data_IF_477884374325
#
_entry.id   IF_477884374325
#
_cell.length_a   1.000
_cell.length_b   1.000
_cell.length_c   1.000
_cell.angle_alpha   90.00
_cell.angle_beta   90.00
_cell.angle_gamma   90.00
#
_symmetry.space_group_name_H-M   'P 1'
#
loop_
_entity.id
_entity.type
_entity.pdbx_description
1 polymer ?
#
# COMPACT_ATOMS: atom_id res chain seq x y z
N UNK A 1 -20.17 25.09 0.04
CA UNK A 1 -19.23 24.90 0.33
C UNK A 1 -19.31 23.20 0.53
N UNK A 2 -18.49 22.56 -0.59
CA UNK A 2 -18.63 21.11 -0.91
C UNK A 2 -17.89 20.19 0.44
N UNK A 3 -18.55 19.61 1.18
CA UNK A 3 -18.26 19.09 2.57
C UNK A 3 -17.38 17.95 2.11
N UNK A 4 -16.01 17.89 2.88
CA UNK A 4 -14.74 16.99 2.53
C UNK A 4 -14.82 15.72 3.01
N UNK A 5 -15.26 14.87 2.47
CA UNK A 5 -15.75 13.18 3.21
C UNK A 5 -14.07 12.63 2.47
N UNK A 6 -13.54 11.91 3.45
CA UNK A 6 -12.20 11.39 3.58
C UNK A 6 -12.68 10.07 3.21
N UNK A 7 -12.22 9.10 2.61
CA UNK A 7 -11.71 7.64 2.44
C UNK A 7 -10.38 7.46 2.69
N UNK A 8 -10.14 7.01 4.17
CA UNK A 8 -9.09 6.55 4.64
C UNK A 8 -8.61 4.96 3.82
N UNK A 9 -7.68 4.72 3.56
CA UNK A 9 -7.69 3.41 2.92
C UNK A 9 -6.24 3.35 3.59
N UNK A 10 -6.38 1.99 4.42
CA UNK A 10 -5.10 1.71 5.57
C UNK A 10 -4.62 0.23 4.25
N UNK A 11 -2.74 0.43 3.96
CA UNK A 11 -2.68 -0.50 2.81
C UNK A 11 -1.17 -0.45 3.42
N UNK A 12 -0.38 -1.68 2.95
CA UNK A 12 1.32 -2.09 2.64
C UNK A 12 1.25 -2.35 1.61
N UNK A 13 2.46 -1.62 0.83
CA UNK A 13 2.78 -2.11 -0.22
C UNK A 13 3.53 -3.40 -0.93
N UNK A 14 3.25 -5.06 0.53
CA UNK A 14 3.91 -5.78 0.57
C UNK A 14 2.64 -6.46 0.90
N UNK A 15 1.75 -6.21 0.88
CA UNK A 15 0.35 -6.63 1.11
C UNK A 15 -0.67 -7.24 0.17
N UNK A 16 -0.70 -8.38 0.28
CA UNK A 16 -1.03 -9.66 -1.43
C UNK A 16 -2.37 -9.12 -1.61
N UNK A 17 -3.60 -9.16 -0.42
CA UNK A 17 -4.54 -8.21 -0.54
C UNK A 17 -4.95 -6.92 -1.01
N UNK A 18 -4.37 -6.24 -0.28
CA UNK A 18 -3.83 -4.82 -1.27
C UNK A 18 -3.76 -5.04 -2.48
N UNK A 19 -2.29 -5.56 -3.20
CA UNK A 19 -2.44 -5.63 -4.42
C UNK A 19 -3.54 -5.84 -4.82
N UNK A 20 -4.63 -7.45 -4.83
CA UNK A 20 -5.84 -7.48 -5.06
C UNK A 20 -6.47 -6.68 -5.15
N UNK A 21 -6.74 -5.31 -4.47
CA UNK A 21 -7.80 -4.52 -3.64
C UNK A 21 -6.98 -3.30 -4.84
N UNK A 22 -5.82 -2.93 -5.58
CA UNK A 22 -5.58 -2.08 -6.08
C UNK A 22 -6.72 -1.55 -7.48
N UNK A 23 -6.81 -2.48 -7.97
CA UNK A 23 -8.26 -2.23 -9.41
C UNK A 23 -9.49 -1.49 -8.59
N UNK A 24 -9.97 -2.12 -7.62
CA UNK A 24 -11.10 -1.69 -6.33
C UNK A 24 -10.92 0.14 -6.29
N UNK A 25 -9.81 0.12 -5.69
CA UNK A 25 -9.38 1.34 -4.88
C UNK A 25 -8.54 2.68 -6.00
N UNK A 26 -8.78 2.03 -7.31
CA UNK A 26 -8.63 2.90 -8.50
C UNK A 26 -9.45 3.26 -8.95
N UNK A 27 -10.60 2.26 -8.79
CA UNK A 27 -11.73 2.41 -9.67
C UNK A 27 -12.55 3.65 -8.89
N UNK A 28 -12.49 3.39 -7.15
CA UNK A 28 -13.33 4.44 -6.29
C UNK A 28 -12.62 5.70 -6.50
N UNK A 29 -11.40 5.69 -6.28
CA UNK A 29 -10.60 7.16 -6.85
C UNK A 29 -11.20 7.82 -8.35
N UNK A 30 -10.87 7.25 -9.03
CA UNK A 30 -11.55 7.50 -10.29
C UNK A 30 -13.18 8.28 -10.69
N UNK A 31 -13.66 7.42 -9.78
CA UNK A 31 -15.55 7.51 -10.24
C UNK A 31 -16.09 8.56 -8.69
N UNK A 32 -15.17 8.63 -8.03
CA UNK A 32 -15.31 9.84 -6.56
C UNK A 32 -14.63 10.67 -6.50
N UNK A 33 -13.37 11.01 -7.28
CA UNK A 33 -12.73 12.57 -7.21
C UNK A 33 -13.47 13.73 -7.16
N UNK A 34 -14.42 13.98 -7.33
CA UNK A 34 -15.21 15.59 -7.49
C UNK A 34 -15.71 14.90 -5.84
N UNK A 35 -15.83 14.33 -4.97
CA UNK A 35 -16.62 14.18 -3.99
C UNK A 35 -16.24 13.42 -2.56
N UNK A 36 -14.71 12.74 -2.92
CA UNK A 36 -14.35 12.52 -2.21
C UNK A 36 -12.86 12.39 -2.39
N UNK A 37 -12.01 12.66 -1.29
CA UNK A 37 -10.48 12.32 -1.02
C UNK A 37 -10.41 11.01 -0.55
N UNK A 38 -9.32 10.61 -1.31
CA UNK A 38 -9.09 9.15 -1.09
C UNK A 38 -7.61 9.65 -0.28
N UNK A 39 -7.70 8.81 1.06
CA UNK A 39 -6.01 8.97 1.61
C UNK A 39 -6.17 7.92 1.88
N UNK A 40 -4.11 7.68 1.41
CA UNK A 40 -3.47 6.38 2.05
C UNK A 40 -2.69 6.58 3.10
N UNK A 41 -3.01 5.23 3.86
CA UNK A 41 -2.51 5.59 5.22
C UNK A 41 -1.32 4.35 4.96
N UNK A 42 -0.18 4.28 5.90
CA UNK A 42 0.67 2.96 5.32
C UNK A 42 0.59 2.41 6.68
N UNK A 43 -0.04 1.25 7.25
CA UNK A 43 -0.04 0.13 7.65
C UNK A 43 0.56 -0.66 8.83
N UNK A 44 2.16 -1.08 7.84
CA UNK A 44 3.21 -1.61 8.58
C UNK A 44 2.85 -3.19 8.69
N UNK A 45 2.48 -3.88 7.99
CA UNK A 45 2.46 -4.97 7.82
C UNK A 45 3.49 -5.72 8.66
N UNK A 46 4.77 -5.95 8.27
CA UNK A 46 5.42 -6.35 9.21
C UNK A 46 6.89 -5.40 8.89
N UNK A 47 6.77 -4.47 9.55
CA UNK A 47 8.28 -3.35 9.56
C UNK A 47 9.26 -3.64 10.56
N UNK A 48 10.55 -3.68 10.15
CA UNK A 48 11.78 -3.51 10.57
C UNK A 48 12.29 -5.38 10.94
N UNK A 49 11.32 -6.47 10.04
CA UNK A 49 11.74 -7.73 10.17
C UNK A 49 13.16 -7.91 9.45
N UNK A 50 14.11 -8.52 10.43
CA UNK A 50 15.42 -8.47 10.21
C UNK A 50 15.93 -10.18 9.53
N UNK A 51 14.91 -10.93 9.77
CA UNK A 51 15.13 -12.63 9.76
C UNK A 51 14.59 -12.91 7.83
N UNK A 52 15.30 -13.75 7.61
CA UNK A 52 15.21 -13.88 6.30
C UNK A 52 13.58 -14.98 6.16
N UNK A 53 13.06 -14.89 5.26
CA UNK A 53 11.77 -15.75 4.91
C UNK A 53 12.11 -17.05 5.27
N UNK A 54 11.55 -17.98 6.26
CA UNK A 54 11.88 -19.32 6.38
C UNK A 54 10.82 -19.90 5.13
N UNK A 55 11.26 -21.54 4.54
CA UNK A 55 10.59 -21.92 3.61
C UNK A 55 9.18 -22.49 4.19
N UNK A 56 8.89 -22.51 5.35
CA UNK A 56 7.39 -22.58 5.04
C UNK A 56 6.41 -21.56 5.07
N UNK A 57 7.29 -20.33 6.03
CA UNK A 57 6.38 -18.93 5.71
C UNK A 57 6.59 -18.68 4.15
N UNK A 58 7.37 -18.35 3.48
CA UNK A 58 7.09 -18.37 2.03
C UNK A 58 6.26 -19.35 1.28
N UNK A 59 5.93 -20.70 1.90
CA UNK A 59 4.81 -21.40 1.11
C UNK A 59 3.36 -20.90 1.38
N UNK A 60 3.67 -20.51 2.89
CA UNK A 60 2.46 -19.77 3.49
C UNK A 60 2.08 -18.19 2.58
N UNK A 61 2.65 -17.37 2.54
CA UNK A 61 2.86 -16.03 1.79
C UNK A 61 2.27 -16.60 0.38
N UNK A 62 2.84 -17.34 -0.87
CA UNK A 62 2.81 -17.74 -1.77
C UNK A 62 1.04 -18.50 -1.88
N UNK A 63 0.69 -19.25 -1.29
CA UNK A 63 -0.91 -19.71 -1.01
C UNK A 63 -1.17 -18.78 -0.82
N UNK A 64 -1.30 -17.27 -0.34
CA UNK A 64 -1.81 -15.84 -0.14
C UNK A 64 -2.05 -15.22 -1.45
N UNK A 65 -0.94 -15.45 -2.37
CA UNK A 65 -0.95 -14.87 -3.33
C UNK A 65 -1.40 -15.80 -4.43
N UNK A 66 -1.60 -17.21 -4.87
CA UNK A 66 -2.69 -17.34 -5.61
C UNK A 66 -3.77 -17.76 -5.30
N UNK A 67 -4.61 -17.19 -4.00
CA UNK A 67 -5.90 -17.43 -4.15
C UNK A 67 -6.22 -15.73 -4.10
N UNK A 68 -5.30 -14.45 -3.94
CA UNK A 68 -5.41 -13.44 -4.49
C UNK A 68 -5.66 -13.05 -6.15
N UNK A 69 -4.86 -14.11 -6.76
CA UNK A 69 -4.64 -14.29 -8.32
C UNK A 69 -6.16 -14.69 -8.63
N UNK A 70 -6.28 -15.85 -8.07
CA UNK A 70 -7.88 -16.54 -8.45
C UNK A 70 -8.88 -15.71 -8.31
N UNK A 71 -9.38 -14.93 -7.04
CA UNK A 71 -10.07 -13.99 -6.85
C UNK A 71 -9.89 -12.35 -7.34
N UNK A 72 -9.09 -12.09 -7.71
CA UNK A 72 -9.65 -10.55 -8.22
C UNK A 72 -8.44 -10.40 -9.50
N UNK A 73 -8.24 -11.74 -10.48
CA UNK A 73 -7.16 -11.29 -11.72
C UNK A 73 -5.44 -10.99 -11.24
N UNK A 74 -5.10 -10.10 -10.76
CA UNK A 74 -4.18 -9.52 -10.45
C UNK A 74 -3.16 -10.35 -10.64
N UNK A 75 -2.11 -9.59 -11.33
CA UNK A 75 -0.65 -10.57 -11.77
C UNK A 75 0.27 -10.69 -10.91
N UNK A 76 0.85 -11.96 -10.87
CA UNK A 76 1.66 -12.54 -9.63
C UNK A 76 2.94 -13.71 -10.79
N UNK A 77 4.11 -13.41 -10.47
CA UNK A 77 5.16 -13.74 -10.85
C UNK A 77 5.56 -14.83 -9.37
N UNK A 78 5.36 -16.23 -9.55
CA UNK A 78 5.62 -17.10 -8.96
C UNK A 78 7.07 -18.22 -9.40
N UNK A 79 7.27 -18.46 -10.02
CA UNK A 79 8.76 -18.94 -10.17
C UNK A 79 10.02 -17.72 -10.13
N UNK A 80 10.51 -18.20 -8.72
CA UNK A 80 11.87 -18.07 -8.01
C UNK A 80 11.46 -16.14 -6.96
N UNK A 81 9.83 -16.37 -6.59
CA UNK A 81 9.28 -15.34 -5.39
C UNK A 81 9.95 -15.59 -4.22
N UNK A 82 10.51 -14.73 -3.73
CA UNK A 82 11.08 -14.68 -2.57
C UNK A 82 12.35 -16.30 -2.26
N UNK A 83 13.71 -15.75 -3.01
CA UNK A 83 14.40 -15.96 -3.11
C UNK A 83 15.36 -16.19 -1.56
N UNK A 84 16.05 -17.53 -1.18
CA UNK A 84 16.65 -17.91 -0.15
C UNK A 84 17.63 -16.66 0.06
N UNK A 85 17.22 -16.27 1.94
CA UNK A 85 17.94 -15.33 2.70
C UNK A 85 17.25 -13.79 2.09
N UNK A 86 15.74 -13.94 1.44
CA UNK A 86 14.83 -12.52 1.52
C UNK A 86 14.38 -12.58 2.75
N UNK A 87 14.02 -11.27 3.06
CA UNK A 87 13.34 -10.53 4.17
C UNK A 87 12.74 -9.73 3.42
N UNK A 88 11.53 -10.10 4.28
CA UNK A 88 10.33 -9.73 4.20
C UNK A 88 10.34 -8.81 5.00
N UNK A 89 10.55 -7.18 5.12
CA UNK A 89 10.81 -6.15 5.99
C UNK A 89 9.93 -5.21 4.87
N UNK A 90 8.54 -4.86 5.35
CA UNK A 90 7.91 -4.05 4.95
C UNK A 90 7.78 -2.43 5.02
N UNK A 91 8.69 -2.19 5.98
CA UNK A 91 9.51 -0.39 6.03
C UNK A 91 9.35 -0.22 5.01
N UNK A 92 10.72 -0.15 4.57
CA UNK A 92 11.32 0.52 3.73
C UNK A 92 10.02 0.60 1.97
N UNK A 93 9.21 -0.20 1.84
CA UNK A 93 8.62 -0.05 0.35
C UNK A 93 7.12 1.42 1.36
N UNK A 94 7.29 1.15 2.66
CA UNK A 94 6.26 1.81 3.26
C UNK A 94 6.80 3.46 3.36
N UNK A 95 7.98 3.16 3.79
CA UNK A 95 8.55 4.50 3.90
C UNK A 95 8.81 5.55 2.31
N UNK A 96 9.15 4.19 1.29
CA UNK A 96 9.26 5.19 0.07
C UNK A 96 7.83 6.21 0.08
N UNK A 97 6.63 5.41 0.19
CA UNK A 97 5.27 5.93 -0.57
C UNK A 97 4.83 7.37 0.10
N UNK A 98 5.68 7.16 1.58
CA UNK A 98 5.39 8.14 2.46
C UNK A 98 6.24 9.39 1.98
N UNK A 99 7.42 8.99 1.74
CA UNK A 99 8.25 10.25 0.62
C UNK A 99 8.03 10.97 -0.60
N UNK A 100 7.33 9.99 -1.30
CA UNK A 100 6.71 10.22 -2.77
C UNK A 100 5.69 11.24 -2.60
N UNK A 101 4.91 10.75 -1.32
CA UNK A 101 3.58 11.48 -0.77
C UNK A 101 4.04 13.07 -0.46
N UNK A 102 5.45 13.00 0.24
CA UNK A 102 5.74 14.34 0.59
C UNK A 102 6.31 15.06 -0.83
N UNK A 103 7.20 14.79 -1.70
CA UNK A 103 8.28 15.54 -2.42
C UNK A 103 6.60 15.83 -3.89
N UNK A 104 5.92 14.48 -3.65
CA UNK A 104 5.05 14.73 -5.05
C UNK A 104 3.39 14.16 -4.66
N UNK A 105 2.70 14.45 -4.34
CA UNK A 105 1.38 14.21 -3.32
C UNK A 105 0.33 13.56 -4.60
N UNK A 106 0.47 14.25 -5.71
CA UNK A 106 -0.15 13.97 -7.14
C UNK A 106 0.05 12.38 -7.19
N UNK A 107 1.35 11.82 -7.11
CA UNK A 107 2.19 10.84 -7.56
C UNK A 107 2.14 9.37 -6.55
N UNK A 108 1.36 9.87 -5.59
CA UNK A 108 1.25 8.65 -4.21
C UNK A 108 0.62 7.54 -4.76
N UNK A 109 -0.26 7.56 -4.88
CA UNK A 109 -1.15 6.47 -5.74
C UNK A 109 -0.49 5.52 -6.87
N UNK A 110 -0.12 6.34 -7.53
CA UNK A 110 0.43 5.46 -8.78
C UNK A 110 1.83 4.69 -8.18
N UNK A 111 2.48 5.72 -7.29
CA UNK A 111 3.87 4.96 -7.30
C UNK A 111 3.20 4.21 -6.11
N UNK A 112 2.60 3.98 -5.18
CA UNK A 112 2.14 3.16 -4.54
C UNK A 112 1.76 1.64 -5.25
N UNK A 113 1.17 2.07 -6.44
CA UNK A 113 0.41 0.68 -6.98
C UNK A 113 1.89 0.41 -7.96
N UNK A 114 2.89 1.12 -8.59
CA UNK A 114 4.02 0.98 -9.11
C UNK A 114 5.05 -0.18 -8.08
N UNK A 115 5.29 0.25 -6.77
CA UNK A 115 5.92 -0.63 -5.69
C UNK A 115 5.19 -2.10 -5.76
N UNK A 116 3.72 -2.23 -5.67
CA UNK A 116 3.34 -3.22 -5.71
C UNK A 116 3.48 -4.46 -6.91
N UNK A 117 3.58 -3.60 -8.39
CA UNK A 117 3.46 -4.13 -9.23
C UNK A 117 5.29 -4.67 -9.74
N UNK A 118 6.33 -3.81 -9.05
CA UNK A 118 7.59 -4.39 -8.92
C UNK A 118 7.78 -5.69 -8.31
N UNK A 119 7.10 -5.48 -6.86
CA UNK A 119 7.20 -6.80 -6.49
C UNK A 119 6.21 -8.21 -6.35
N UNK A 120 5.24 -7.84 -6.92
CA UNK A 120 4.58 -9.09 -7.16
C UNK A 120 4.47 -9.55 -8.67
N UNK A 121 4.25 -8.37 -9.70
CA UNK A 121 4.77 -8.83 -11.12
C UNK A 121 6.12 -8.80 -11.49
N UNK A 122 7.15 -8.29 -11.11
CA UNK A 122 7.91 -8.14 -11.84
C UNK A 122 9.26 -8.61 -10.78
N UNK A 123 8.97 -9.40 -9.88
CA UNK A 123 10.08 -9.78 -8.81
C UNK A 123 11.51 -9.16 -8.28
N UNK A 124 10.97 -7.77 -8.47
CA UNK A 124 12.10 -6.60 -8.08
C UNK A 124 12.26 -6.29 -6.17
N UNK A 125 13.02 -6.66 -6.00
CA UNK A 125 13.32 -6.24 -4.43
C UNK A 125 13.01 -4.63 -4.08
N UNK A 126 11.95 -4.57 -3.62
CA UNK A 126 11.54 -3.58 -3.31
C UNK A 126 11.96 -3.00 -1.76
N UNK A 127 12.57 -3.64 -0.70
CA UNK A 127 13.42 -3.70 -0.05
C UNK A 127 14.48 -2.99 -0.10
N UNK A 128 14.93 -2.60 -1.05
CA UNK A 128 16.31 -1.49 -1.57
C UNK A 128 15.78 -0.28 -1.78
N UNK A 129 16.30 0.46 -1.78
CA UNK A 129 16.08 2.14 -1.44
C UNK A 129 17.04 2.56 -2.90
N UNK A 130 17.35 1.83 -3.56
CA UNK A 130 17.94 1.57 -5.32
C UNK A 130 16.22 1.65 -5.92
N UNK A 131 16.37 0.23 -5.83
CA UNK A 131 14.59 -0.06 -6.47
C UNK A 131 13.81 0.47 -6.36
N UNK A 132 13.48 1.57 -4.89
CA UNK A 132 12.38 2.41 -4.47
C UNK A 132 12.99 3.72 -5.58
N UNK A 133 13.96 4.10 -5.68
CA UNK A 133 14.30 5.53 -6.25
C UNK A 133 14.25 5.57 -7.42
N UNK A 134 14.70 4.28 -8.23
CA UNK A 134 14.14 4.23 -9.86
C UNK A 134 13.05 4.08 -9.79
N UNK A 135 12.30 3.45 -9.25
CA UNK A 135 10.39 3.25 -9.00
C UNK A 135 10.43 5.14 -9.46
N UNK A 136 10.59 5.70 -8.41
CA UNK A 136 9.82 7.14 -7.89
C UNK A 136 10.33 7.74 -9.31
N UNK A 137 11.35 7.77 -9.58
CA UNK A 137 12.16 8.86 -11.05
C UNK A 137 10.87 8.33 -12.21
N UNK A 138 10.28 7.54 -12.65
CA UNK A 138 9.31 7.48 -13.08
C UNK A 138 8.11 7.93 -13.21
N UNK A 139 7.79 8.40 -11.67
CA UNK A 139 6.66 9.23 -10.88
C UNK A 139 7.26 11.02 -11.06
N UNK A 140 8.40 11.13 -11.65
CA UNK A 140 8.75 12.47 -11.72
C UNK A 140 9.29 12.79 -10.64
N UNK A 141 9.53 12.44 -9.35
CA UNK A 141 10.73 11.97 -7.90
C UNK A 141 12.14 11.85 -8.54
N UNK A 142 12.94 13.21 -8.60
CA UNK A 142 14.39 13.03 -8.85
C UNK A 142 15.08 11.95 -7.73
N UNK A 143 15.74 10.71 -8.38
CA UNK A 143 16.69 9.82 -7.80
C UNK A 143 16.98 10.44 -6.15
N UNK A 144 18.56 11.89 -6.38
CA UNK A 144 19.00 12.23 -5.37
C UNK A 144 18.37 12.78 -4.43
N UNK A 145 17.01 13.12 -4.74
CA UNK A 145 16.11 14.23 -3.59
C UNK A 145 15.27 12.79 -3.12
N UNK A 146 14.96 11.78 -3.56
CA UNK A 146 14.57 10.89 -3.04
C UNK A 146 15.50 10.39 -1.92
N UNK A 147 16.29 9.64 -2.37
CA UNK A 147 17.19 8.94 -1.68
C UNK A 147 17.98 9.56 -0.55
N UNK A 148 17.81 11.10 -0.94
CA UNK A 148 18.23 12.08 0.86
C UNK A 148 17.12 12.00 1.46
N UNK A 149 15.65 12.12 1.19
CA UNK A 149 14.69 12.14 1.60
C UNK A 149 14.77 10.93 2.68
N UNK A 150 14.45 9.67 1.58
CA UNK A 150 14.43 8.59 1.95
C UNK A 150 15.70 7.97 3.41
N UNK A 151 16.79 8.36 3.09
CA UNK A 151 17.39 8.44 4.69
C UNK A 151 17.54 9.39 5.65
N UNK A 152 16.35 10.03 5.77
CA UNK A 152 16.14 11.43 6.42
C UNK A 152 15.74 10.46 7.74
N UNK A 153 16.36 10.81 9.45
CA UNK A 153 15.22 10.48 10.19
C UNK A 153 13.92 10.99 10.14
N UNK A 154 13.58 12.25 10.29
CA UNK A 154 11.70 12.54 9.54
C UNK A 154 11.67 11.87 9.00
N UNK A 155 11.80 11.26 7.62
CA UNK A 155 10.90 10.63 7.36
C UNK A 155 10.75 9.18 7.84
N UNK A 156 11.73 8.51 8.77
CA UNK A 156 11.76 6.91 9.25
C UNK A 156 10.21 7.77 10.52
N UNK A 157 10.61 8.37 11.02
CA UNK A 157 9.59 8.88 12.24
C UNK A 157 8.13 8.88 11.81
N UNK A 158 8.16 9.65 10.46
CA UNK A 158 6.88 10.01 9.78
C UNK A 158 6.37 8.83 9.39
N UNK A 159 6.72 7.35 8.99
CA UNK A 159 6.55 6.36 8.83
C UNK A 159 6.25 5.62 9.36
N UNK A 160 6.80 5.94 11.00
CA UNK A 160 6.38 4.67 12.46
C UNK A 160 5.34 5.94 13.01
N UNK A 161 4.94 7.06 12.42
CA UNK A 161 3.55 7.13 12.83
C UNK A 161 1.98 7.33 12.13
N UNK A 162 2.53 6.78 10.41
CA UNK A 162 1.76 5.96 9.84
C UNK A 162 1.09 4.97 10.52
N UNK A 163 2.30 4.00 10.67
CA UNK A 163 1.97 2.55 11.65
C UNK A 163 1.49 2.97 13.20
N UNK A 164 1.35 3.67 13.80
CA UNK A 164 1.16 4.24 14.96
C UNK A 164 -0.50 4.70 14.99
N UNK A 165 -0.80 5.51 13.80
CA UNK A 165 -1.91 6.04 13.92
C UNK A 165 -2.75 5.06 13.19
N UNK A 166 -2.54 4.30 12.19
CA UNK A 166 -2.93 3.13 11.85
C UNK A 166 -3.47 2.04 12.71
N UNK A 167 -2.77 1.52 13.39
CA UNK A 167 -2.95 1.06 15.09
C UNK A 167 -4.11 1.48 15.80
N UNK A 168 -4.06 3.02 16.24
CA UNK A 168 -4.84 3.36 17.25
C UNK A 168 -6.02 3.57 16.91
N UNK A 169 -6.49 3.93 15.18
CA UNK A 169 -7.75 3.27 15.00
C UNK A 169 -8.17 1.93 14.44
N UNK A 170 -7.80 1.35 15.38
CA UNK A 170 -7.93 -0.49 15.42
C UNK A 170 -7.87 -0.89 14.28
N UNK A 171 -7.27 -0.72 12.99
CA UNK A 171 -6.98 -1.47 11.96
C UNK A 171 -5.62 -2.39 12.49
N UNK A 172 -6.14 -3.78 12.03
CA UNK A 172 -5.58 -5.03 12.07
C UNK A 172 -5.31 -5.63 11.10
N UNK A 173 -6.00 -5.54 10.06
CA UNK A 173 -5.90 -6.26 9.21
C UNK A 173 -5.96 -5.08 7.87
N UNK A 174 -5.26 -6.01 6.47
CA UNK A 174 -5.19 -4.98 4.87
C UNK A 174 -6.26 -5.45 3.95
N UNK A 175 -6.45 -5.26 3.35
CA UNK A 175 -6.77 -3.57 3.43
C UNK A 175 -7.82 -3.41 4.11
N UNK A 176 -7.82 -1.96 4.86
CA UNK A 176 -9.05 -1.52 5.46
C UNK A 176 -9.47 0.06 4.83
N UNK A 177 -10.68 -0.04 4.69
CA UNK A 177 -11.49 0.95 4.42
C UNK A 177 -12.27 1.84 5.32
N UNK A 178 -12.09 2.98 5.73
CA UNK A 178 -13.11 3.83 6.30
C UNK A 178 -13.86 5.02 5.93
N UNK A 179 -14.69 5.50 5.42
CA UNK A 179 -15.03 6.64 5.27
C UNK A 179 -15.93 7.41 6.24
N UNK A 180 -15.22 9.01 6.15
CA UNK A 180 -15.12 9.96 7.17
C UNK A 180 -16.31 10.53 6.27
N UNK A 181 -16.78 10.87 7.19
CA UNK A 181 -18.15 12.43 6.70
C UNK A 181 -18.71 13.18 8.04
N UNK A 182 -19.75 13.96 7.88
CA UNK A 182 -20.04 14.83 8.99
C UNK A 182 -20.58 13.73 9.95
N UNK A 183 -21.21 13.04 9.89
CA UNK A 183 -21.90 11.99 10.85
C UNK A 183 -20.85 10.81 11.29
N UNK A 184 -19.64 11.22 11.40
CA UNK A 184 -18.34 10.41 12.13
C UNK A 184 -17.66 9.48 10.93
N UNK A 185 -17.38 8.38 11.65
CA UNK A 185 -16.96 7.26 10.81
C UNK A 185 -17.09 6.12 10.35
N UNK A 186 -16.85 5.76 9.44
CA UNK A 186 -18.35 4.33 8.99
C UNK A 186 -16.80 3.49 8.74
N UNK A 187 -17.01 2.06 8.97
CA UNK A 187 -15.66 0.88 8.79
C UNK A 187 -16.72 0.21 7.11
N UNK A 188 -15.50 0.73 6.12
CA UNK A 188 -16.60 -0.22 4.62
C UNK A 188 -16.12 -1.31 4.42
N UNK A 189 -14.73 -1.19 4.76
CA UNK A 189 -14.00 -3.28 4.71
C UNK A 189 -13.05 -3.53 5.82
N UNK A 190 -12.54 -4.67 5.95
CA UNK A 190 -11.60 -5.07 6.46
C UNK A 190 -11.55 -6.36 5.70
N UNK A 191 -10.49 -6.51 4.80
CA UNK A 191 -10.23 -7.42 3.53
C UNK A 191 -10.28 -6.62 2.26
N UNK A 192 -10.41 -7.79 1.33
CA UNK A 192 -10.98 -7.36 0.06
C UNK A 192 -12.26 -7.45 -0.24
N UNK A 193 -13.02 -6.53 -0.13
CA UNK A 193 -14.07 -6.53 -1.01
C UNK A 193 -14.47 -6.00 -2.79
N UNK A 194 -15.10 -6.82 -3.51
CA UNK A 194 -15.63 -5.78 -4.74
C UNK A 194 -15.90 -4.50 -4.98
N UNK A 195 -15.70 -3.83 -6.15
CA UNK A 195 -16.05 -2.31 -5.63
C UNK A 195 -17.94 -2.19 -5.68
N UNK A 196 -18.89 -3.23 -6.69
CA UNK A 196 -19.92 -3.28 -6.63
C UNK A 196 -20.40 -3.37 -5.08
N UNK A 197 -20.35 -4.36 -4.51
CA UNK A 197 -20.54 -4.37 -2.94
C UNK A 197 -19.87 -2.72 -1.89
N UNK A 198 -18.89 -2.46 -2.34
CA UNK A 198 -18.68 -1.03 -1.37
C UNK A 198 -19.55 0.78 -2.02
N UNK A 199 -20.13 0.39 -3.36
CA UNK A 199 -20.32 0.93 -3.99
C UNK A 199 -21.22 1.30 -3.26
N UNK A 200 -22.49 1.37 -2.76
CA UNK A 200 -23.76 1.76 -2.21
C UNK A 200 -23.82 1.73 -0.63
N UNK A 201 -22.41 1.64 -0.37
CA UNK A 201 -21.99 1.86 1.22
C UNK A 201 -21.41 3.31 1.13
N UNK A 202 -20.60 3.57 0.04
CA UNK A 202 -19.83 4.87 0.27
C UNK A 202 -21.15 5.79 -0.95
N UNK A 203 -22.03 5.72 -1.43
CA UNK A 203 -23.01 6.57 -1.84
C UNK A 203 -24.27 6.91 -1.19
N UNK A 204 -24.52 6.09 0.70
CA UNK A 204 -24.89 6.33 1.32
C UNK A 204 -24.72 7.79 2.35
#
# INVERSE_FOLDING_TARGET
MIQQRILWYFADPMCSWCWGFAPVIGAIRDAYREQLQVALMMGGLRPGTKEPVTPQFREEILHHWREVHRRTGQPFAFEGAMPEGFVYDTEPPSRAVVVVGELNAEATFSYFKSVQAAFYAQQQDVTKADTLAALAEQHGVATAQFLQRFHSEDAKQKTQMHFHQTRQAGVRGFPTVVLQNDSGYALLTVGYRPLDELKPEIDA
#
